data_IF_487079539778
#
_entry.id   IF_487079539778
#
_cell.length_a   1.000
_cell.length_b   1.000
_cell.length_c   1.000
_cell.angle_alpha   90.00
_cell.angle_beta   90.00
_cell.angle_gamma   90.00
#
_symmetry.space_group_name_H-M   'P 1'
#
loop_
_entity.id
_entity.type
_entity.pdbx_description
1 polymer ?
#
# COMPACT_ATOMS: atom_id res chain seq x y z
N UNK A 1 -12.19 5.75 11.43
CA UNK A 1 -12.94 4.56 11.10
C UNK A 1 -14.07 4.74 11.08
N UNK A 2 -15.23 4.05 10.29
CA UNK A 2 -16.70 4.36 10.04
C UNK A 2 -16.82 3.08 10.30
N UNK A 3 -17.73 2.53 11.13
CA UNK A 3 -18.30 0.99 11.55
C UNK A 3 -17.18 0.35 12.39
N UNK A 4 -18.07 -0.41 13.18
CA UNK A 4 -17.49 -1.63 13.91
C UNK A 4 -16.37 -2.59 13.38
N UNK A 5 -16.61 -2.78 12.42
CA UNK A 5 -15.91 -3.53 11.60
C UNK A 5 -14.96 -3.11 10.68
N UNK A 6 -14.55 -1.64 10.67
CA UNK A 6 -12.68 -1.30 10.61
C UNK A 6 -11.95 -1.08 11.34
N UNK A 7 -10.96 -1.84 11.25
CA UNK A 7 -9.34 -1.55 12.07
C UNK A 7 -8.68 -1.43 10.89
N UNK A 8 -7.77 -0.92 11.81
CA UNK A 8 -6.12 -0.23 10.90
C UNK A 8 -5.48 -1.76 10.54
N UNK A 9 -5.31 -1.57 9.26
CA UNK A 9 -4.53 -2.96 8.32
C UNK A 9 -3.00 -2.80 8.32
N UNK A 10 -2.40 -3.29 8.75
CA UNK A 10 -0.35 -3.14 8.47
C UNK A 10 0.26 -3.82 7.10
N UNK A 11 -0.96 -4.91 6.81
CA UNK A 11 -0.28 -5.95 5.87
C UNK A 11 -0.91 -5.87 4.73
N UNK A 12 -0.66 -6.16 3.69
CA UNK A 12 -1.54 -6.56 2.14
C UNK A 12 -2.36 -7.49 1.83
N UNK A 13 -2.86 -8.24 3.28
CA UNK A 13 -3.88 -8.79 3.20
C UNK A 13 -5.16 -8.64 4.39
N UNK A 14 -6.26 -9.21 4.15
CA UNK A 14 -7.32 -9.17 5.45
C UNK A 14 -6.97 -10.23 6.47
N UNK A 15 -6.89 -9.73 7.78
CA UNK A 15 -6.59 -10.48 9.03
C UNK A 15 -7.60 -12.01 9.01
N UNK A 16 -8.66 -11.85 8.31
CA UNK A 16 -9.37 -13.22 8.25
C UNK A 16 -9.06 -13.73 6.82
N UNK A 17 -8.04 -13.51 6.39
CA UNK A 17 -7.55 -14.46 5.07
C UNK A 17 -6.20 -15.56 5.70
N UNK A 18 -6.46 -16.69 5.01
CA UNK A 18 -5.24 -17.38 4.88
C UNK A 18 -4.35 -17.20 4.95
N UNK A 19 -3.51 -17.50 5.57
CA UNK A 19 -1.50 -17.22 5.30
C UNK A 19 -1.37 -15.52 5.49
N UNK A 20 -2.32 -14.94 5.82
CA UNK A 20 -2.07 -13.42 5.99
C UNK A 20 -0.98 -12.99 7.39
N UNK A 21 -0.22 -13.10 7.03
CA UNK A 21 1.25 -12.63 8.72
C UNK A 21 0.65 -11.34 9.16
N UNK A 22 0.39 -11.56 10.27
CA UNK A 22 -0.35 -10.45 11.43
C UNK A 22 0.83 -9.68 12.17
N UNK A 23 2.42 -10.11 12.85
CA UNK A 23 3.09 -9.39 13.33
C UNK A 23 4.17 -9.05 11.90
N UNK A 24 3.79 -7.82 11.42
CA UNK A 24 4.22 -6.72 10.79
C UNK A 24 4.76 -5.33 11.43
N UNK A 25 5.86 -4.93 10.70
CA UNK A 25 5.88 -3.49 11.56
C UNK A 25 4.82 -2.65 10.79
N UNK A 26 4.35 -2.05 11.90
CA UNK A 26 3.47 -0.31 11.95
C UNK A 26 4.07 0.60 11.58
N UNK A 27 3.60 2.26 11.31
CA UNK A 27 4.09 3.22 11.35
C UNK A 27 3.12 3.76 12.27
N UNK A 28 3.29 4.11 13.46
CA UNK A 28 2.74 5.23 14.59
C UNK A 28 2.39 6.49 13.72
N UNK A 29 2.05 7.64 13.75
CA UNK A 29 1.61 8.60 13.59
C UNK A 29 1.76 9.71 14.53
N UNK A 30 3.20 9.94 13.30
CA UNK A 30 4.51 10.77 13.98
C UNK A 30 4.57 11.83 13.37
N UNK A 31 3.91 13.19 13.08
CA UNK A 31 4.08 14.57 12.47
C UNK A 31 5.46 14.91 12.45
N UNK A 32 5.94 14.63 13.95
CA UNK A 32 7.47 15.78 14.29
C UNK A 32 8.22 14.36 13.44
N UNK A 33 8.38 13.18 13.58
CA UNK A 33 9.26 12.35 12.95
C UNK A 33 9.00 12.59 11.53
N UNK A 34 8.08 12.66 10.72
CA UNK A 34 8.02 12.64 9.38
C UNK A 34 8.81 13.79 8.98
N UNK A 35 8.49 15.21 9.99
CA UNK A 35 9.17 16.87 9.55
C UNK A 35 10.77 16.15 9.55
N UNK A 36 11.13 15.56 10.75
CA UNK A 36 12.02 15.27 10.61
C UNK A 36 13.42 14.66 9.56
N UNK A 37 12.64 13.33 9.12
CA UNK A 37 12.90 12.79 7.84
C UNK A 37 12.79 13.49 6.82
N UNK A 38 11.69 14.33 6.29
CA UNK A 38 12.22 15.27 5.82
C UNK A 38 13.27 16.15 5.41
N UNK A 39 13.58 16.49 6.54
CA UNK A 39 14.71 17.88 6.67
C UNK A 39 15.78 16.39 6.53
N UNK A 40 16.42 15.70 6.92
CA UNK A 40 17.28 14.50 6.63
C UNK A 40 17.20 14.09 5.01
N UNK A 41 16.30 14.31 4.03
CA UNK A 41 15.98 13.34 2.89
C UNK A 41 16.30 15.00 2.42
N UNK A 42 16.75 16.07 2.50
CA UNK A 42 17.29 17.08 1.91
C UNK A 42 15.94 17.95 1.23
N UNK A 43 14.80 17.76 2.33
CA UNK A 43 13.28 18.50 1.97
C UNK A 43 12.95 19.19 3.33
N UNK A 44 13.24 20.33 3.72
CA UNK A 44 13.23 20.71 4.66
C UNK A 44 11.84 21.95 4.66
N UNK A 45 11.47 22.39 3.46
CA UNK A 45 10.12 22.87 3.07
C UNK A 45 9.49 22.27 2.71
N UNK A 46 9.53 20.75 2.77
CA UNK A 46 8.23 19.71 1.82
C UNK A 46 8.77 19.79 -0.02
N UNK A 47 7.77 19.33 -0.56
CA UNK A 47 7.56 19.44 -1.94
C UNK A 47 6.18 19.44 -2.30
N UNK A 48 5.99 19.48 -3.79
CA UNK A 48 4.62 19.04 -4.28
C UNK A 48 4.71 18.00 -5.05
N UNK A 49 3.48 17.25 -5.39
CA UNK A 49 3.37 16.34 -5.88
C UNK A 49 1.88 16.07 -6.46
N UNK A 50 1.71 15.21 -7.61
CA UNK A 50 -0.30 14.66 -7.80
C UNK A 50 -0.29 13.44 -7.32
N UNK A 51 -1.10 13.31 -6.61
CA UNK A 51 -1.88 12.04 -6.24
C UNK A 51 -3.45 11.68 -6.94
N UNK A 52 -3.12 10.42 -7.25
CA UNK A 52 -4.34 10.44 -8.20
C UNK A 52 -5.22 9.34 -7.09
N UNK A 53 -6.87 9.51 -7.11
CA UNK A 53 -7.51 8.65 -6.92
C UNK A 53 -9.21 8.49 -7.57
N UNK A 54 -9.93 7.04 -6.90
CA UNK A 54 -10.85 7.03 -7.98
C UNK A 54 -12.11 6.87 -7.52
N UNK A 55 -12.36 6.43 -5.76
CA UNK A 55 -13.03 6.42 -4.73
C UNK A 55 -12.55 6.56 -3.15
N UNK A 56 -14.02 6.83 -2.62
CA UNK A 56 -13.69 7.05 -1.05
C UNK A 56 -12.43 8.39 -1.15
N UNK A 57 -13.15 9.65 -1.99
CA UNK A 57 -12.37 10.94 -1.94
C UNK A 57 -12.27 11.67 -0.75
N UNK A 58 -12.93 11.52 0.22
CA UNK A 58 -12.85 12.10 1.56
C UNK A 58 -11.63 11.48 2.37
N UNK A 59 -11.38 10.03 1.98
CA UNK A 59 -9.94 9.33 3.18
C UNK A 59 -8.91 10.05 2.12
N UNK A 60 -8.80 9.82 0.71
CA UNK A 60 -7.54 11.06 0.01
C UNK A 60 -7.62 12.10 0.66
N UNK A 61 -8.47 13.35 0.77
CA UNK A 61 -8.84 14.50 1.26
C UNK A 61 -7.75 14.83 2.57
N UNK A 62 -8.12 13.57 3.54
CA UNK A 62 -8.15 13.48 4.72
C UNK A 62 -6.21 13.72 4.60
N UNK A 63 -5.76 12.20 4.18
CA UNK A 63 -4.06 12.30 3.85
C UNK A 63 -3.93 13.46 3.44
N UNK A 64 -4.19 14.11 2.05
CA UNK A 64 -3.82 15.44 1.61
C UNK A 64 -3.77 16.20 3.04
N UNK A 65 -4.34 16.66 3.21
CA UNK A 65 -4.94 17.55 5.20
C UNK A 65 -3.47 16.89 6.01
N UNK A 66 -3.33 15.64 6.36
CA UNK A 66 -2.03 15.00 7.33
C UNK A 66 -0.79 15.91 5.98
N UNK A 67 -0.65 15.37 5.30
CA UNK A 67 1.18 15.74 4.61
C UNK A 67 0.83 17.03 4.74
N UNK A 68 0.09 17.97 4.53
CA UNK A 68 0.39 19.48 4.58
C UNK A 68 0.73 20.21 6.06
N UNK A 69 0.15 19.36 6.87
CA UNK A 69 1.09 19.86 7.83
C UNK A 69 2.37 19.62 8.24
N UNK A 70 2.89 18.97 7.79
CA UNK A 70 4.43 18.73 7.63
C UNK A 70 5.00 19.56 6.11
N UNK A 71 4.19 20.27 5.26
CA UNK A 71 5.03 20.94 4.34
C UNK A 71 4.75 20.42 2.95
N UNK A 72 4.21 19.06 3.39
CA UNK A 72 4.29 18.67 1.57
C UNK A 72 2.66 18.63 0.96
N UNK A 73 2.80 19.33 -0.03
CA UNK A 73 1.22 19.78 -0.81
C UNK A 73 0.99 18.41 -1.92
N UNK A 74 -0.01 17.27 -2.19
CA UNK A 74 -0.36 16.87 -2.31
C UNK A 74 -1.60 17.37 -3.50
N UNK A 75 -1.61 17.13 -4.73
CA UNK A 75 -2.43 18.03 -5.50
C UNK A 75 -3.50 16.60 -6.34
N UNK A 76 -4.31 16.87 -5.78
CA UNK A 76 -5.62 15.66 -6.05
C UNK A 76 -6.38 15.66 -7.81
N UNK A 77 -5.83 14.18 -8.33
CA UNK A 77 -6.30 14.06 -9.45
C UNK A 77 -7.11 12.90 -9.33
N UNK A 78 -8.56 13.44 -8.97
CA UNK A 78 -9.60 12.46 -9.04
C UNK A 78 -10.66 12.15 -10.03
N UNK A 79 -10.40 10.01 -11.05
CA UNK A 79 -10.83 10.37 -12.17
C UNK A 79 -11.34 8.78 -11.74
N UNK A 80 -11.78 8.44 -12.66
CA UNK A 80 -12.45 7.02 -13.16
C UNK A 80 -11.86 5.64 -12.91
N UNK A 81 -12.00 4.78 -12.52
CA UNK A 81 -10.91 3.76 -11.71
C UNK A 81 -10.36 2.83 -13.40
N UNK A 82 -10.79 2.76 -14.41
CA UNK A 82 -10.49 2.20 -15.85
C UNK A 82 -9.06 3.13 -16.19
N UNK A 83 -9.71 4.45 -16.14
CA UNK A 83 -8.74 5.56 -16.57
C UNK A 83 -7.40 5.57 -15.63
N UNK A 84 -7.88 5.52 -14.27
CA UNK A 84 -6.21 5.60 -13.43
C UNK A 84 -5.57 4.28 -13.24
N UNK A 85 -6.01 3.33 -13.02
CA UNK A 85 -5.60 1.72 -13.35
C UNK A 85 -4.37 1.65 -14.61
N UNK A 86 -4.92 2.46 -15.55
CA UNK A 86 -4.25 2.04 -17.01
C UNK A 86 -2.90 3.75 -16.91
N UNK A 87 -3.46 4.75 -15.90
CA UNK A 87 -1.88 5.10 -16.02
C UNK A 87 -1.26 4.69 -14.83
N UNK A 88 -1.55 3.77 -13.64
CA UNK A 88 -0.91 3.20 -12.75
C UNK A 88 0.23 2.81 -13.20
N UNK A 89 -0.56 1.10 -13.95
CA UNK A 89 0.21 0.37 -14.68
C UNK A 89 1.48 0.82 -15.91
N UNK A 90 1.07 1.99 -16.05
CA UNK A 90 1.93 2.65 -17.34
C UNK A 90 3.17 3.80 -16.80
N UNK A 91 3.29 3.40 -15.11
CA UNK A 91 4.02 4.52 -14.52
C UNK A 91 3.73 6.34 -14.29
N UNK A 92 2.67 6.38 -14.81
CA UNK A 92 2.13 7.90 -15.10
C UNK A 92 1.78 8.60 -14.01
N UNK A 93 1.18 7.80 -13.19
CA UNK A 93 1.26 8.29 -12.01
C UNK A 93 2.32 8.13 -10.52
N UNK A 94 2.32 9.25 -9.94
CA UNK A 94 4.00 9.22 -8.98
C UNK A 94 3.13 8.87 -7.59
N UNK A 95 1.94 8.49 -7.43
CA UNK A 95 1.28 8.36 -6.19
C UNK A 95 -0.13 8.18 -6.31
N UNK A 96 -0.94 7.03 -6.25
CA UNK A 96 -2.01 6.80 -6.27
C UNK A 96 -2.72 6.15 -4.87
N UNK A 97 -4.15 6.34 -4.58
CA UNK A 97 -4.58 5.93 -3.47
C UNK A 97 -6.23 5.06 -4.32
N UNK A 98 -5.41 4.05 -4.09
CA UNK A 98 -6.49 2.81 -5.13
C UNK A 98 -7.11 1.66 -3.78
N UNK A 99 -7.50 0.43 -4.10
CA UNK A 99 -8.16 -0.41 -3.84
C UNK A 99 -8.53 -1.84 -4.21
N UNK A 100 -8.49 -2.75 -3.46
CA UNK A 100 -8.15 -3.91 -3.81
C UNK A 100 -9.26 -5.32 -3.07
N UNK A 101 -10.18 -5.65 -3.76
CA UNK A 101 -11.14 -6.51 -2.59
C UNK A 101 -11.07 -7.97 -2.74
N UNK A 102 -9.40 -8.28 -3.28
CA UNK A 102 -9.03 -9.63 -3.57
C UNK A 102 -9.88 -10.56 -4.22
N UNK A 103 -10.98 -10.18 -4.78
CA UNK A 103 -12.06 -10.90 -5.32
C UNK A 103 -12.68 -11.73 -4.80
N UNK A 104 -12.95 -11.73 -3.36
CA UNK A 104 -13.53 -12.05 -2.79
C UNK A 104 -12.88 -13.93 -2.34
N UNK A 105 -11.66 -13.74 -2.11
CA UNK A 105 -10.64 -14.85 -2.78
C UNK A 105 -9.76 -14.64 -1.30
N UNK A 106 -10.21 -15.99 -0.33
CA UNK A 106 -9.91 -15.89 1.25
C UNK A 106 -8.42 -16.00 1.54
N UNK A 107 -7.56 -15.92 0.64
CA UNK A 107 -5.92 -16.20 0.99
C UNK A 107 -5.37 -14.79 0.61
N UNK A 108 -4.53 -14.65 1.08
CA UNK A 108 -3.29 -13.68 0.82
C UNK A 108 -2.54 -13.49 -0.09
N UNK A 109 -2.78 -14.64 -1.26
CA UNK A 109 -1.87 -14.64 -2.22
C UNK A 109 -2.58 -14.07 -3.47
N UNK A 110 -4.04 -13.65 -2.77
CA UNK A 110 -5.39 -12.87 -3.77
C UNK A 110 -4.84 -11.25 -3.70
N UNK A 111 -4.19 -10.89 -3.02
CA UNK A 111 -3.45 -9.45 -2.64
C UNK A 111 -1.93 -9.61 -2.88
N UNK A 112 -1.26 -10.15 -2.66
CA UNK A 112 0.31 -10.17 -2.34
C UNK A 112 0.36 -10.10 -3.90
N UNK A 113 -0.02 -11.88 -4.68
CA UNK A 113 1.05 -11.83 -6.26
C UNK A 113 0.26 -10.92 -7.05
N UNK A 114 -0.66 -10.23 -6.64
CA UNK A 114 -1.01 -8.79 -8.09
C UNK A 114 -0.08 -7.82 -7.48
N UNK A 115 0.42 -7.71 -6.04
CA UNK A 115 0.92 -6.16 -6.13
C UNK A 115 2.71 -6.42 -5.73
N UNK A 116 3.00 -7.47 -5.63
CA UNK A 116 4.31 -7.44 -5.02
C UNK A 116 5.15 -8.68 -5.96
N UNK A 117 4.56 -9.56 -7.14
CA UNK A 117 4.83 -10.78 -7.77
C UNK A 117 5.77 -10.28 -8.63
N UNK A 118 6.55 -9.01 -9.21
CA UNK A 118 6.92 -8.09 -10.49
C UNK A 118 6.00 -7.89 -11.26
N UNK A 119 4.38 -8.06 -11.50
CA UNK A 119 3.47 -7.87 -12.22
C UNK A 119 3.44 -6.22 -12.77
N UNK A 120 2.63 -5.92 -13.64
CA UNK A 120 2.36 -4.55 -14.12
C UNK A 120 1.20 -4.01 -12.72
N UNK A 121 0.82 -4.54 -12.10
CA UNK A 121 0.32 -3.74 -10.92
C UNK A 121 1.19 -4.08 -9.55
N UNK A 122 2.59 -4.18 -9.73
CA UNK A 122 3.63 -3.87 -8.99
C UNK A 122 4.62 -2.77 -8.98
N UNK A 123 4.55 -1.68 -8.49
CA UNK A 123 5.05 -0.24 -8.73
C UNK A 123 6.82 -0.53 -7.96
N UNK A 124 6.96 -1.52 -7.09
CA UNK A 124 8.28 -1.21 -6.33
C UNK A 124 9.01 -2.62 -7.02
N UNK A 125 8.35 -3.58 -7.38
CA UNK A 125 9.67 -4.48 -8.65
C UNK A 125 10.42 -4.87 -7.67
N UNK A 126 10.68 -5.06 -6.29
CA UNK A 126 11.63 -5.36 -5.27
C UNK A 126 12.00 -6.96 -5.87
N UNK A 127 13.37 -7.12 -5.89
CA UNK A 127 13.20 -8.26 -6.68
C UNK A 127 13.72 -10.08 -5.15
N UNK A 128 13.55 -9.01 -3.97
CA UNK A 128 13.92 -10.13 -2.71
C UNK A 128 12.00 -10.73 -2.80
N UNK A 129 11.60 -9.20 -2.56
CA UNK A 129 10.19 -9.46 -2.44
C UNK A 129 9.26 -10.24 -3.56
N UNK A 130 9.74 -10.38 -4.74
CA UNK A 130 8.88 -10.78 -5.65
C UNK A 130 9.47 -12.64 -5.56
N UNK A 131 10.64 -12.78 -5.28
CA UNK A 131 11.00 -14.24 -4.96
C UNK A 131 10.36 -14.54 -3.76
N UNK A 132 10.15 -14.23 -2.55
CA UNK A 132 9.66 -14.72 -1.21
C UNK A 132 8.05 -14.73 -1.92
N UNK A 133 7.62 -13.62 -2.02
CA UNK A 133 5.75 -13.74 -2.69
C UNK A 133 5.40 -15.26 -3.95
N UNK A 134 6.60 -15.11 -4.88
CA UNK A 134 6.10 -16.16 -5.93
C UNK A 134 6.58 -17.66 -4.94
N UNK A 135 7.67 -17.85 -4.32
CA UNK A 135 7.31 -19.03 -3.48
C UNK A 135 6.47 -19.05 -2.63
N UNK A 136 5.81 -18.20 -2.10
CA UNK A 136 4.63 -18.15 -1.20
C UNK A 136 3.34 -18.47 -1.80
N UNK A 137 3.12 -18.44 -2.81
CA UNK A 137 2.15 -18.55 -3.71
C UNK A 137 2.58 -19.99 -4.16
N UNK A 138 3.46 -20.81 -4.18
CA UNK A 138 3.50 -22.13 -4.71
C UNK A 138 3.19 -23.37 -3.54
N UNK A 139 3.78 -22.82 -2.53
CA UNK A 139 3.41 -23.68 -1.50
C UNK A 139 2.33 -23.81 -0.90
N UNK A 140 2.27 -25.60 -0.33
CA UNK A 140 0.43 -26.05 0.34
C UNK A 140 0.85 -25.79 2.13
N UNK A 141 1.82 -25.53 2.43
CA UNK A 141 2.06 -25.67 3.52
C UNK A 141 1.57 -24.59 4.03
N UNK A 142 1.08 -24.17 5.00
CA UNK A 142 0.67 -23.06 5.43
C UNK A 142 1.82 -22.25 6.49
N UNK A 143 2.20 -23.04 7.09
CA UNK A 143 3.42 -22.16 7.90
C UNK A 143 4.21 -22.08 7.28
N UNK A 144 5.00 -22.59 6.49
CA UNK A 144 5.83 -22.04 5.39
C UNK A 144 5.51 -20.93 4.61
N UNK A 145 4.08 -20.84 4.07
CA UNK A 145 3.57 -19.78 3.34
C UNK A 145 3.25 -18.79 4.47
N UNK A 146 2.61 -18.74 6.00
CA UNK A 146 2.73 -17.17 6.81
C UNK A 146 4.42 -16.87 7.02
N UNK A 147 5.60 -17.29 7.05
CA UNK A 147 6.75 -17.46 6.95
C UNK A 147 7.51 -16.47 6.11
N UNK A 148 7.27 -16.83 5.13
CA UNK A 148 7.57 -16.43 3.89
C UNK A 148 6.82 -14.80 3.27
N UNK A 149 5.09 -14.98 3.74
CA UNK A 149 4.88 -13.55 3.48
C UNK A 149 4.58 -12.78 5.37
N UNK A 150 5.38 -13.23 5.72
CA UNK A 150 5.90 -12.11 7.02
C UNK A 150 7.31 -11.79 6.55
N UNK A 151 7.88 -12.40 6.33
CA UNK A 151 9.55 -11.88 5.63
C UNK A 151 9.50 -10.81 4.23
N UNK A 152 8.46 -11.31 3.63
CA UNK A 152 8.09 -9.82 2.48
C UNK A 152 7.45 -8.71 2.90
N UNK A 153 7.01 -8.94 3.83
CA UNK A 153 6.14 -7.49 4.37
C UNK A 153 7.03 -6.63 5.42
N UNK A 154 7.86 -7.50 5.96
CA UNK A 154 9.02 -6.63 6.75
C UNK A 154 10.16 -5.93 6.60
#
# INVERSE_FOLDING_TARGET
>A
MVGEAAAVINTPCHPDQVACAQDVSGYEYDPAKAKKLLVEAGYPDGFEFDIYAYRQREFTEAVISDLAKIGVKAKLNFMQYRKLRGLAQNGVTPVHHMTWGSYSIPDASACAGVFFSGGKDDPANDPKVNELINKAGNLTDQGEREKLYSEAFN
#
